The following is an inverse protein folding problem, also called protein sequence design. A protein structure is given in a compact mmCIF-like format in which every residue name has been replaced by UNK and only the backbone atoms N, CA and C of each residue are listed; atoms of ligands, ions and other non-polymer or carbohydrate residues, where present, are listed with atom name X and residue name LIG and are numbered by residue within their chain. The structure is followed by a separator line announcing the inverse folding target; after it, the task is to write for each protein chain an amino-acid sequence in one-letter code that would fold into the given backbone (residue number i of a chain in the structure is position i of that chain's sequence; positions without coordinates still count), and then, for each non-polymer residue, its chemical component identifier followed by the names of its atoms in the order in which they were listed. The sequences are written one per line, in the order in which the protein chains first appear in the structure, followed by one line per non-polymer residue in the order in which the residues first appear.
data_IF_870710568879
#
_entry.id   IF_870710568879
#
_cell.length_a   1.000
_cell.length_b   1.000
_cell.length_c   1.000
_cell.angle_alpha   90.00
_cell.angle_beta   90.00
_cell.angle_gamma   90.00
#
_symmetry.space_group_name_H-M   'P 1'
#
loop_
_entity.id
_entity.type
_entity.pdbx_description
1 polymer ?
#
# COMPACT_ATOMS: atom_id res chain seq x y z
N UNK A 1 -48.37 68.54 -32.16
CA UNK A 1 -47.29 68.73 -30.99
C UNK A 1 -46.66 68.26 -31.06
N UNK A 2 -45.70 66.66 -30.96
CA UNK A 2 -44.90 65.90 -30.26
C UNK A 2 -43.77 66.20 -30.05
N UNK A 3 -43.31 66.28 -28.90
CA UNK A 3 -42.25 66.82 -28.15
C UNK A 3 -41.65 65.24 -27.76
N UNK A 4 -40.44 65.49 -28.95
CA UNK A 4 -39.82 63.82 -28.93
C UNK A 4 -38.58 64.24 -27.72
N UNK A 5 -38.91 63.62 -26.26
CA UNK A 5 -37.86 63.62 -25.26
C UNK A 5 -37.05 62.66 -25.77
N UNK A 6 -35.50 63.79 -25.61
CA UNK A 6 -34.28 62.71 -26.16
C UNK A 6 -34.32 61.64 -25.47
N UNK A 7 -33.75 60.70 -25.72
CA UNK A 7 -33.02 59.27 -25.51
C UNK A 7 -32.50 59.92 -23.69
N UNK A 8 -31.74 60.16 -23.79
CA UNK A 8 -30.85 61.30 -22.54
C UNK A 8 -32.26 61.74 -20.92
N UNK A 9 -32.97 61.81 -21.63
CA UNK A 9 -34.49 62.44 -20.65
C UNK A 9 -35.23 61.48 -20.45
N UNK A 10 -35.27 59.91 -21.17
CA UNK A 10 -36.17 59.15 -20.71
C UNK A 10 -35.01 58.09 -19.85
N UNK A 11 -33.74 58.15 -19.77
CA UNK A 11 -33.67 57.42 -18.68
C UNK A 11 -33.17 57.93 -17.58
N UNK A 12 -33.45 58.93 -17.28
CA UNK A 12 -33.27 59.80 -16.36
C UNK A 12 -34.63 59.54 -15.22
N UNK A 13 -35.98 59.04 -15.70
CA UNK A 13 -36.86 58.81 -15.04
C UNK A 13 -36.73 57.63 -13.87
N UNK A 14 -36.93 57.41 -12.46
CA UNK A 14 -36.76 57.05 -11.46
C UNK A 14 -37.44 55.36 -12.31
N UNK A 15 -38.59 55.90 -12.65
CA UNK A 15 -39.21 54.59 -13.28
C UNK A 15 -38.45 53.69 -14.60
N UNK A 16 -37.23 53.76 -14.92
CA UNK A 16 -36.80 53.43 -16.21
C UNK A 16 -35.59 52.49 -15.29
N UNK A 17 -34.95 53.58 -14.76
CA UNK A 17 -33.77 53.19 -13.83
C UNK A 17 -33.54 51.80 -12.94
N UNK A 18 -34.41 51.65 -12.21
CA UNK A 18 -35.00 50.48 -11.09
C UNK A 18 -34.66 49.24 -12.18
N UNK A 19 -35.31 49.05 -13.24
CA UNK A 19 -35.59 47.48 -13.85
C UNK A 19 -34.04 47.82 -14.89
N UNK A 20 -33.45 48.65 -15.18
CA UNK A 20 -32.32 48.65 -15.45
C UNK A 20 -31.12 48.07 -14.37
N UNK A 21 -30.67 48.88 -13.29
CA UNK A 21 -30.19 47.92 -12.13
C UNK A 21 -30.45 46.45 -11.94
N UNK A 22 -31.98 46.29 -11.55
CA UNK A 22 -32.39 45.18 -11.13
C UNK A 22 -31.58 44.09 -12.04
N UNK A 23 -31.89 44.33 -13.45
CA UNK A 23 -31.46 43.62 -14.79
C UNK A 23 -29.97 43.39 -14.37
N UNK A 24 -29.24 44.54 -14.41
CA UNK A 24 -27.52 44.66 -13.73
C UNK A 24 -27.08 43.76 -12.87
N UNK A 25 -27.93 43.81 -11.67
CA UNK A 25 -27.51 42.80 -10.59
C UNK A 25 -27.97 41.79 -10.89
N UNK A 26 -28.82 40.63 -11.71
CA UNK A 26 -29.59 39.72 -12.13
C UNK A 26 -28.01 38.55 -12.54
N UNK A 27 -28.06 39.86 -13.74
CA UNK A 27 -26.81 39.15 -14.96
C UNK A 27 -25.38 39.30 -14.15
N UNK A 28 -24.80 40.13 -13.46
CA UNK A 28 -24.21 39.77 -12.60
C UNK A 28 -23.94 38.71 -11.88
N UNK A 29 -24.78 38.52 -10.78
CA UNK A 29 -25.42 37.57 -10.18
C UNK A 29 -25.09 36.04 -11.02
N UNK A 30 -25.66 36.33 -12.06
CA UNK A 30 -25.75 35.10 -12.88
C UNK A 30 -24.19 34.83 -13.25
N UNK A 31 -23.19 35.33 -13.50
CA UNK A 31 -22.29 35.35 -13.69
C UNK A 31 -21.38 34.67 -12.81
N UNK A 32 -21.45 35.21 -11.33
CA UNK A 32 -20.80 35.05 -10.75
C UNK A 32 -21.69 33.56 -10.25
N UNK A 33 -22.07 33.29 -10.43
CA UNK A 33 -23.07 31.79 -10.04
C UNK A 33 -22.42 30.36 -10.95
N UNK A 34 -22.35 31.16 -12.40
CA UNK A 34 -21.60 30.38 -13.96
C UNK A 34 -19.96 30.23 -13.46
N UNK A 35 -19.27 31.29 -12.67
CA UNK A 35 -18.13 31.30 -12.60
C UNK A 35 -17.41 30.23 -11.35
N UNK A 36 -17.96 30.36 -9.93
CA UNK A 36 -18.09 29.64 -9.02
C UNK A 36 -18.77 28.30 -9.20
N UNK A 37 -19.93 27.99 -10.13
CA UNK A 37 -19.88 26.35 -10.14
C UNK A 37 -18.81 26.48 -11.63
N UNK A 38 -18.18 26.64 -12.30
CA UNK A 38 -17.26 26.18 -12.99
C UNK A 38 -15.86 25.37 -12.49
N UNK A 39 -15.85 26.71 -11.33
CA UNK A 39 -14.30 26.57 -10.51
C UNK A 39 -14.53 25.48 -9.44
N UNK A 40 -15.53 25.08 -8.75
CA UNK A 40 -16.31 24.14 -8.07
C UNK A 40 -15.75 22.83 -8.76
N UNK A 41 -16.55 22.13 -9.73
CA UNK A 41 -16.37 21.42 -10.90
C UNK A 41 -15.15 21.35 -11.03
N UNK A 42 -14.11 21.89 -11.59
CA UNK A 42 -12.72 21.96 -11.90
C UNK A 42 -11.86 21.78 -10.72
N UNK A 43 -12.25 21.87 -9.25
CA UNK A 43 -11.79 21.80 -8.04
C UNK A 43 -11.50 20.22 -8.45
N UNK A 44 -13.13 19.67 -8.47
CA UNK A 44 -13.31 18.31 -8.40
C UNK A 44 -12.54 17.29 -9.08
N UNK A 45 -12.42 17.44 -10.14
CA UNK A 45 -11.47 17.01 -11.30
C UNK A 45 -10.29 16.61 -11.04
N UNK A 46 -9.60 18.31 -11.04
CA UNK A 46 -7.96 18.31 -10.06
C UNK A 46 -8.05 17.08 -9.28
N UNK A 47 -8.63 17.29 -7.91
CA UNK A 47 -8.51 16.50 -6.91
C UNK A 47 -8.58 14.72 -6.87
N UNK A 48 -9.49 14.80 -8.06
CA UNK A 48 -9.47 13.29 -7.99
C UNK A 48 -8.26 12.73 -8.88
N UNK A 49 -7.88 13.29 -9.93
CA UNK A 49 -7.01 12.77 -10.86
C UNK A 49 -5.69 13.06 -10.11
N UNK A 50 -5.27 13.62 -8.75
CA UNK A 50 -4.30 13.71 -7.90
C UNK A 50 -4.35 13.07 -7.07
N UNK A 51 -5.77 12.49 -6.51
CA UNK A 51 -5.53 11.03 -5.85
C UNK A 51 -5.88 9.72 -6.59
N UNK A 52 -6.02 9.83 -7.86
CA UNK A 52 -5.60 8.59 -8.65
C UNK A 52 -4.14 8.65 -9.05
N UNK A 53 -3.42 9.22 -9.18
CA UNK A 53 -1.93 9.51 -9.28
C UNK A 53 -1.31 8.98 -8.53
N UNK A 54 -1.70 9.60 -6.60
CA UNK A 54 -1.02 8.92 -5.81
C UNK A 54 -1.19 7.52 -5.42
N UNK A 55 -2.67 6.94 -5.42
CA UNK A 55 -3.20 5.75 -5.40
C UNK A 55 -1.87 5.05 -6.29
N UNK A 56 -2.06 5.01 -7.78
CA UNK A 56 -1.10 4.86 -8.69
C UNK A 56 0.21 4.42 -8.03
N UNK A 57 1.33 5.48 -7.58
CA UNK A 57 2.15 5.23 -6.86
C UNK A 57 2.39 4.68 -5.64
N UNK A 58 2.01 4.57 -4.99
CA UNK A 58 1.31 3.70 -3.61
C UNK A 58 1.28 2.15 -4.34
N UNK A 59 0.81 1.99 -5.19
CA UNK A 59 0.44 0.66 -5.83
C UNK A 59 1.53 0.13 -6.82
N UNK A 60 2.18 0.74 -7.30
CA UNK A 60 3.87 0.67 -8.01
C UNK A 60 4.89 0.24 -6.68
N UNK A 61 4.73 1.26 -5.58
CA UNK A 61 5.92 0.94 -5.12
C UNK A 61 5.53 -0.97 -3.34
N UNK A 62 4.32 -0.59 -3.67
CA UNK A 62 3.83 -1.44 -2.71
C UNK A 62 3.87 -2.72 -3.72
N UNK A 63 3.67 -3.23 -4.75
CA UNK A 63 3.53 -4.29 -5.84
C UNK A 63 5.82 -4.24 -6.09
N UNK A 64 6.12 -3.35 -6.03
CA UNK A 64 7.68 -3.57 -6.55
C UNK A 64 8.03 -3.89 -4.88
N UNK A 65 8.11 -3.93 -3.90
CA UNK A 65 8.30 -4.18 -2.59
C UNK A 65 8.15 -5.62 -2.40
N UNK A 66 6.61 -6.04 -2.75
CA UNK A 66 6.09 -7.12 -2.72
C UNK A 66 7.03 -8.32 -3.72
N UNK A 67 7.43 -8.14 -5.02
CA UNK A 67 7.51 -8.49 -6.24
C UNK A 67 9.26 -8.78 -5.75
N UNK A 68 10.06 -8.06 -5.02
CA UNK A 68 11.12 -8.31 -4.39
C UNK A 68 11.10 -9.15 -3.60
N UNK A 69 10.66 -8.90 -2.30
CA UNK A 69 10.17 -9.97 -1.36
C UNK A 69 10.09 -11.33 -1.79
N UNK A 70 9.38 -11.71 -2.96
CA UNK A 70 9.08 -12.78 -3.48
C UNK A 70 10.38 -13.15 -4.12
N UNK A 71 11.22 -12.44 -4.76
CA UNK A 71 12.03 -12.81 -5.50
C UNK A 71 13.28 -13.16 -4.66
N UNK A 72 13.39 -13.02 -3.18
CA UNK A 72 13.95 -13.12 -2.02
C UNK A 72 14.01 -14.38 -1.92
N UNK A 73 12.31 -14.97 -1.24
CA UNK A 73 12.26 -16.14 -1.38
C UNK A 73 12.60 -17.38 -1.97
N UNK A 74 12.32 -17.13 -3.71
CA UNK A 74 12.51 -17.97 -4.36
C UNK A 74 14.20 -17.91 -4.52
N UNK A 75 15.07 -17.37 -4.15
CA UNK A 75 16.52 -17.17 -4.23
C UNK A 75 16.28 -18.08 -3.28
N UNK A 76 15.75 -17.68 -1.97
CA UNK A 76 16.06 -18.99 -0.71
C UNK A 76 15.30 -20.34 -0.86
N UNK A 77 14.81 -20.58 -1.78
CA UNK A 77 13.91 -21.72 -2.00
C UNK A 77 15.09 -22.60 -2.83
N UNK A 78 15.38 -21.67 -3.76
CA UNK A 78 16.57 -22.29 -4.80
C UNK A 78 18.13 -23.02 -3.75
N UNK A 79 17.97 -22.14 -2.83
CA UNK A 79 19.20 -22.27 -1.97
C UNK A 79 19.44 -23.32 -0.90
N UNK A 80 18.19 -23.93 -0.49
CA UNK A 80 17.93 -24.97 0.83
C UNK A 80 18.50 -26.07 0.68
N UNK A 81 18.73 -26.71 -0.50
CA UNK A 81 19.29 -27.71 -0.87
C UNK A 81 20.95 -27.27 -0.50
N UNK A 82 21.61 -26.64 -0.92
CA UNK A 82 22.68 -26.21 -0.42
C UNK A 82 23.06 -25.58 0.62
N UNK A 83 21.76 -24.99 1.67
CA UNK A 83 22.07 -24.79 3.17
C UNK A 83 22.14 -25.71 4.03
N UNK A 84 21.54 -27.12 3.46
CA UNK A 84 20.84 -28.25 3.88
C UNK A 84 22.40 -29.45 4.01
N UNK A 85 23.50 -28.92 3.32
CA UNK A 85 24.23 -29.49 3.58
C UNK A 85 24.99 -29.85 4.84
N UNK A 86 26.71 -30.67 4.53
CA UNK A 86 27.06 -30.74 5.83
C UNK A 86 27.33 -29.81 6.54
N UNK A 87 27.88 -29.88 7.87
CA UNK A 87 28.67 -28.71 8.63
C UNK A 87 29.48 -28.07 8.17
N UNK A 88 28.89 -26.50 8.52
CA UNK A 88 29.71 -25.22 8.03
C UNK A 88 28.81 -24.39 7.37
N UNK A 89 27.48 -25.10 6.47
CA UNK A 89 26.70 -23.96 5.63
C UNK A 89 25.79 -23.49 6.67
N UNK A 90 25.72 -23.39 7.74
CA UNK A 90 24.64 -22.94 8.14
C UNK A 90 25.11 -21.64 8.80
N UNK A 91 26.21 -21.05 9.12
CA UNK A 91 26.55 -19.72 9.33
C UNK A 91 26.73 -18.68 7.88
N UNK A 92 26.86 -19.56 6.88
CA UNK A 92 27.32 -19.16 5.24
C UNK A 92 25.68 -18.62 5.10
N UNK A 93 24.85 -19.17 5.47
CA UNK A 93 22.93 -19.22 5.71
C UNK A 93 22.84 -17.83 6.01
N UNK A 94 22.92 -18.17 6.96
CA UNK A 94 22.76 -16.71 8.18
C UNK A 94 23.18 -15.29 7.43
N UNK A 95 24.22 -15.37 7.02
CA UNK A 95 25.06 -14.05 6.36
C UNK A 95 24.73 -13.92 5.46
N UNK A 96 24.53 -14.84 4.43
CA UNK A 96 23.48 -14.42 3.36
C UNK A 96 22.16 -13.59 3.58
N UNK A 97 21.39 -14.11 4.18
CA UNK A 97 19.82 -13.68 4.79
C UNK A 97 20.02 -12.28 5.35
N UNK A 98 21.14 -12.03 6.29
CA UNK A 98 21.71 -10.74 6.68
C UNK A 98 21.93 -9.72 5.56
N UNK A 99 22.64 -10.11 4.80
CA UNK A 99 22.61 -9.47 3.44
C UNK A 99 22.08 -9.15 2.55
N UNK A 100 20.58 -10.14 2.05
CA UNK A 100 19.23 -9.61 2.21
C UNK A 100 18.51 -8.79 2.57
N UNK A 101 18.60 -9.55 3.73
CA UNK A 101 18.26 -7.68 4.95
C UNK A 101 18.47 -6.65 4.61
N UNK A 102 19.55 -6.48 4.44
CA UNK A 102 20.80 -5.00 4.25
C UNK A 102 19.90 -4.66 3.00
N UNK A 103 20.27 -5.08 1.48
CA UNK A 103 19.49 -5.17 0.25
C UNK A 103 17.70 -4.80 0.45
N UNK A 104 16.93 -5.39 1.57
CA UNK A 104 15.73 -5.20 1.18
C UNK A 104 15.24 -4.02 1.80
N UNK A 105 14.86 -3.06 1.73
CA UNK A 105 14.46 -1.80 2.53
C UNK A 105 12.93 -2.43 2.83
N UNK A 106 12.85 -2.50 4.16
CA UNK A 106 10.81 -3.14 4.85
C UNK A 106 11.14 -4.16 4.91
N UNK A 107 11.83 -5.07 4.66
CA UNK A 107 12.02 -6.54 5.04
C UNK A 107 12.59 -6.72 6.47
N UNK A 108 11.74 -7.19 7.57
CA UNK A 108 12.58 -7.08 8.69
C UNK A 108 13.12 -8.42 9.26
N UNK A 109 12.77 -9.28 8.40
CA UNK A 109 13.34 -10.78 9.10
C UNK A 109 13.02 -11.80 7.93
N UNK A 110 13.50 -12.58 7.91
CA UNK A 110 13.36 -13.49 6.65
C UNK A 110 14.01 -15.16 7.72
N UNK A 111 12.99 -16.05 7.41
CA UNK A 111 13.14 -17.41 8.29
C UNK A 111 12.72 -18.57 7.26
N UNK A 112 12.84 -19.94 7.44
CA UNK A 112 13.34 -21.06 6.99
C UNK A 112 12.46 -21.51 7.77
N UNK A 113 11.16 -22.05 7.79
CA UNK A 113 10.65 -23.47 9.07
C UNK A 113 10.54 -24.41 8.13
N UNK A 114 10.56 -26.03 8.93
CA UNK A 114 10.53 -26.67 8.43
C UNK A 114 9.03 -27.39 8.36
N UNK A 115 8.83 -28.25 8.34
CA UNK A 115 7.58 -29.26 8.20
C UNK A 115 6.80 -29.08 9.15
N UNK A 116 7.51 -29.52 10.38
CA UNK A 116 7.32 -28.85 11.65
C UNK A 116 6.47 -28.13 11.62
N UNK A 117 7.30 -26.79 11.52
CA UNK A 117 6.75 -25.50 11.90
C UNK A 117 7.85 -25.02 12.79
N UNK A 118 8.96 -25.50 12.80
CA UNK A 118 10.32 -25.44 14.03
C UNK A 118 10.93 -24.33 12.58
N UNK A 119 11.72 -23.12 13.19
CA UNK A 119 12.56 -22.62 12.80
C UNK A 119 14.19 -22.58 12.78
N UNK A 120 14.70 -23.29 11.37
CA UNK A 120 16.01 -23.95 10.79
C UNK A 120 16.76 -22.64 10.50
N UNK A 121 16.35 -21.48 9.94
CA UNK A 121 17.28 -20.69 9.63
C UNK A 121 16.37 -19.24 9.64
N UNK A 122 17.25 -18.34 10.30
CA UNK A 122 17.22 -16.98 10.38
C UNK A 122 17.67 -16.18 10.41
N UNK A 123 17.43 -14.67 9.77
CA UNK A 123 18.48 -13.39 9.89
C UNK A 123 18.46 -13.13 11.35
N UNK A 124 17.69 -13.69 12.08
CA UNK A 124 17.43 -13.30 13.51
C UNK A 124 17.52 -14.77 14.73
N UNK A 125 18.61 -14.54 14.87
CA UNK A 125 19.44 -15.72 15.47
C UNK A 125 18.26 -15.98 16.84
N UNK A 126 17.45 -15.12 17.53
CA UNK A 126 16.43 -15.64 18.50
C UNK A 126 15.22 -16.64 17.86
N UNK A 127 14.97 -16.45 16.74
CA UNK A 127 13.81 -17.43 16.09
C UNK A 127 14.40 -18.86 15.94
N UNK A 128 15.86 -19.15 15.73
CA UNK A 128 15.95 -20.64 15.21
C UNK A 128 15.42 -21.42 17.01
N UNK A 129 15.42 -22.32 15.74
CA UNK A 129 14.38 -23.33 17.26
C UNK A 129 13.56 -22.95 17.47
N UNK A 130 12.81 -22.32 17.49
CA UNK A 130 11.43 -21.84 17.81
C UNK A 130 10.46 -22.61 17.06
N UNK A 131 8.97 -22.85 18.15
CA UNK A 131 7.88 -23.59 17.43
C UNK A 131 6.86 -22.87 16.85
N UNK A 132 7.19 -22.05 15.17
CA UNK A 132 6.27 -21.54 14.88
C UNK A 132 4.74 -21.85 13.93
N UNK A 133 4.78 -23.13 14.41
CA UNK A 133 3.53 -24.01 13.83
C UNK A 133 2.31 -23.35 13.89
N UNK A 134 1.91 -22.90 15.18
CA UNK A 134 0.93 -22.17 15.80
C UNK A 134 0.80 -20.95 14.71
N UNK A 135 1.22 -20.28 13.52
CA UNK A 135 1.59 -19.12 13.00
C UNK A 135 0.37 -19.56 11.71
N UNK A 136 -0.47 -18.57 11.44
CA UNK A 136 -1.26 -18.21 10.43
C UNK A 136 -0.64 -18.66 9.12
N UNK A 137 0.45 -18.17 8.66
CA UNK A 137 1.06 -18.19 7.57
C UNK A 137 1.93 -19.75 7.47
N UNK A 138 1.88 -20.08 8.69
CA UNK A 138 2.10 -21.66 8.77
C UNK A 138 1.08 -22.99 7.80
N UNK A 139 0.07 -22.75 8.92
CA UNK A 139 -1.34 -23.22 8.88
C UNK A 139 -1.67 -23.60 7.14
N UNK A 140 -1.80 -21.82 6.83
CA UNK A 140 -2.23 -21.59 5.30
C UNK A 140 -1.37 -22.20 4.51
N UNK A 141 -0.42 -22.20 4.50
CA UNK A 141 0.92 -23.01 3.18
C UNK A 141 0.82 -24.03 3.57
N UNK A 142 1.06 -24.80 4.65
CA UNK A 142 0.71 -26.28 5.00
C UNK A 142 -0.76 -26.76 4.29
N UNK A 143 -1.77 -26.29 4.38
CA UNK A 143 -2.84 -26.77 4.14
C UNK A 143 -2.99 -26.38 2.38
N UNK A 144 -2.20 -25.46 1.62
CA UNK A 144 -2.22 -25.47 0.59
C UNK A 144 -0.88 -25.58 0.00
N UNK A 145 0.09 -26.51 0.46
CA UNK A 145 1.12 -27.19 0.02
C UNK A 145 1.35 -27.29 -1.24
N UNK A 146 0.08 -27.74 -2.28
CA UNK A 146 0.42 -27.83 -3.44
C UNK A 146 0.82 -26.76 -4.74
N UNK A 147 0.29 -25.25 -4.13
CA UNK A 147 0.43 -24.37 -4.68
C UNK A 147 1.41 -23.63 -4.35
N UNK A 148 3.01 -23.22 -5.41
CA UNK A 148 4.00 -22.16 -5.26
C UNK A 148 3.86 -21.03 -4.87
N UNK A 149 2.26 -20.63 -5.08
CA UNK A 149 1.83 -19.18 -5.03
C UNK A 149 2.39 -18.80 -3.93
N UNK A 150 2.97 -17.22 -3.68
CA UNK A 150 2.99 -16.27 -2.70
C UNK A 150 1.92 -15.90 -2.06
N UNK A 151 1.98 -15.77 -0.83
CA UNK A 151 0.69 -15.85 0.38
C UNK A 151 0.91 -14.64 1.06
N UNK A 152 0.38 -13.77 1.31
CA UNK A 152 0.43 -12.63 2.38
C UNK A 152 -0.32 -12.82 3.32
N UNK A 153 -0.36 -12.59 4.80
CA UNK A 153 -0.91 -12.79 5.63
C UNK A 153 -1.25 -11.78 6.25
N UNK A 154 -2.49 -11.91 7.15
CA UNK A 154 -3.27 -10.51 7.88
C UNK A 154 -2.07 -9.99 8.83
N UNK A 155 -1.91 -8.69 8.95
CA UNK A 155 -0.82 -8.22 9.98
C UNK A 155 -1.67 -9.00 11.36
N UNK A 156 -0.24 -9.25 12.10
CA UNK A 156 -0.18 -9.87 13.38
C UNK A 156 1.11 -9.09 14.13
N UNK A 157 0.80 -9.56 15.32
CA UNK A 157 2.09 -9.45 16.46
C UNK A 157 3.32 -10.31 16.13
N UNK A 158 4.02 -10.41 16.24
CA UNK A 158 5.48 -11.07 16.06
C UNK A 158 5.79 -11.75 17.12
N UNK A 159 6.25 -12.72 17.48
CA UNK A 159 6.92 -12.94 19.17
C UNK A 159 7.80 -12.21 19.65
N UNK A 160 9.05 -11.35 18.54
CA UNK A 160 9.14 -10.17 18.66
C UNK A 160 8.91 -9.05 19.71
N UNK A 161 7.40 -8.76 19.55
CA UNK A 161 6.47 -7.86 20.02
C UNK A 161 6.32 -6.91 18.60
N UNK A 162 6.63 -6.77 17.71
CA UNK A 162 6.37 -5.48 16.67
C UNK A 162 5.07 -6.64 15.59
N UNK A 163 4.30 -5.53 15.59
CA UNK A 163 3.06 -5.64 14.02
C UNK A 163 3.89 -6.08 13.26
N UNK A 164 3.46 -6.92 12.36
CA UNK A 164 4.40 -6.94 10.92
C UNK A 164 3.28 -8.04 10.04
N UNK A 165 3.74 -7.38 8.47
CA UNK A 165 2.81 -8.64 7.64
C UNK A 165 3.60 -9.61 7.39
N UNK A 166 3.40 -10.50 6.91
CA UNK A 166 4.14 -11.32 6.42
C UNK A 166 3.63 -12.48 4.88
N UNK A 167 5.22 -12.26 4.29
CA UNK A 167 4.71 -13.17 3.23
C UNK A 167 5.68 -14.38 3.01
N UNK A 168 4.90 -15.14 2.28
CA UNK A 168 5.48 -16.80 3.01
C UNK A 168 5.79 -17.69 1.16
N UNK A 169 6.06 -18.61 1.14
CA UNK A 169 5.93 -19.60 0.13
C UNK A 169 6.17 -21.27 0.59
N UNK A 170 5.20 -22.18 -0.07
CA UNK A 170 5.44 -23.22 0.96
C UNK A 170 6.89 -24.01 0.25
N UNK A 171 7.24 -25.05 1.32
CA UNK A 171 8.43 -25.69 0.55
C UNK A 171 8.35 -26.81 0.27
N UNK A 172 8.05 -27.66 -1.15
CA UNK A 172 7.73 -28.81 -1.65
C UNK A 172 9.10 -29.60 -2.41
N UNK A 173 8.89 -30.91 -1.20
CA UNK A 173 9.39 -31.91 -1.75
C UNK A 173 9.77 -32.78 -3.00
N UNK A 174 10.69 -32.80 -3.28
CA UNK A 174 10.66 -33.96 -4.50
C UNK A 174 9.80 -34.77 -4.49
N UNK A 175 9.66 -35.46 -3.23
CA UNK A 175 8.03 -36.43 -3.61
C UNK A 175 6.42 -35.67 -3.93
N UNK A 176 6.87 -34.28 -3.54
CA UNK A 176 5.18 -33.37 -3.58
C UNK A 176 5.05 -33.39 -2.20
N UNK A 177 5.51 -33.88 -1.25
CA UNK A 177 5.16 -33.56 0.36
C UNK A 177 5.54 -32.35 0.66
N UNK A 178 4.92 -31.76 1.79
CA UNK A 178 4.82 -29.96 2.50
C UNK A 178 6.25 -30.57 2.92
N UNK A 179 7.43 -29.99 3.04
CA UNK A 179 8.45 -29.61 3.57
C UNK A 179 8.89 -28.13 4.46
N UNK A 180 8.17 -27.53 4.45
CA UNK A 180 8.29 -26.59 5.45
C UNK A 180 7.68 -25.05 4.92
N UNK A 181 8.22 -24.28 5.03
CA UNK A 181 7.81 -22.47 4.98
C UNK A 181 8.75 -21.91 4.48
N UNK A 182 9.11 -21.03 3.78
CA UNK A 182 10.14 -20.11 3.48
C UNK A 182 9.44 -18.56 4.22
N UNK A 183 9.49 -17.62 5.13
CA UNK A 183 8.88 -16.46 5.33
C UNK A 183 10.01 -15.07 5.25
N UNK A 184 9.51 -14.37 4.41
CA UNK A 184 9.90 -12.85 5.17
C UNK A 184 8.46 -12.06 5.78
N UNK A 185 9.19 -11.38 7.00
CA UNK A 185 8.66 -10.20 7.36
C UNK A 185 8.17 -8.36 7.10
N UNK A 186 7.69 -8.00 6.85
CA UNK A 186 7.62 -6.40 6.60
C UNK A 186 7.40 -6.08 7.47
N UNK A 187 8.13 -4.68 7.49
CA UNK A 187 8.27 -3.87 8.73
C UNK A 187 6.78 -3.07 8.07
N UNK A 188 5.60 -2.91 9.14
CA UNK A 188 4.72 -2.05 8.63
C UNK A 188 5.18 -0.29 8.84
N UNK A 189 6.28 -0.24 9.86
CA UNK A 189 7.09 1.21 9.95
C UNK A 189 7.69 2.01 8.38
N UNK A 190 7.92 0.84 7.43
CA UNK A 190 8.62 1.08 6.12
C UNK A 190 7.39 1.38 5.57
N UNK A 191 6.09 0.84 5.66
CA UNK A 191 5.11 1.11 4.70
C UNK A 191 4.26 2.36 5.32
N UNK A 192 4.23 2.93 6.64
CA UNK A 192 4.01 3.77 7.11
C UNK A 192 4.44 4.98 6.73
N UNK A 193 5.68 5.12 6.73
CA UNK A 193 6.49 6.04 5.90
C UNK A 193 6.60 6.11 4.54
N UNK A 194 6.64 5.54 3.40
CA UNK A 194 5.97 4.97 2.25
C UNK A 194 4.33 5.96 1.92
N UNK A 195 3.59 5.22 2.95
CA UNK A 195 2.30 6.15 2.79
C UNK A 195 2.11 7.52 3.20
N UNK A 196 2.78 8.09 4.08
CA UNK A 196 3.32 9.66 4.72
C UNK A 196 3.49 10.27 3.57
N UNK A 197 4.80 10.01 2.71
CA UNK A 197 4.78 10.66 1.64
C UNK A 197 4.28 10.57 0.80
N UNK A 198 2.81 10.03 0.63
CA UNK A 198 1.79 9.67 -0.51
C UNK A 198 0.95 11.05 -0.09
N UNK A 199 0.76 11.53 1.46
CA UNK A 199 -0.14 12.02 2.10
C UNK A 199 0.26 14.26 1.48
N UNK A 200 -0.56 14.67 0.49
CA UNK A 200 -0.61 15.73 0.02
C UNK A 200 -1.16 17.22 0.77
N UNK A 201 -2.31 16.94 1.51
CA UNK A 201 -2.76 17.49 2.47
C UNK A 201 -2.84 17.02 4.08
N UNK A 202 -3.13 18.16 4.96
CA UNK A 202 -3.39 17.47 6.50
C UNK A 202 -4.31 16.60 6.94
N UNK A 203 -5.53 17.04 5.96
CA UNK A 203 -6.25 16.10 6.11
C UNK A 203 -6.92 14.56 5.27
N UNK A 204 -5.85 14.45 4.36
CA UNK A 204 -5.66 13.04 3.78
C UNK A 204 -5.35 11.94 4.55
N UNK A 205 -6.18 11.08 4.52
CA UNK A 205 -5.68 9.42 5.08
C UNK A 205 -5.23 8.40 4.43
N UNK A 206 -4.41 8.02 4.42
CA UNK A 206 -4.03 7.25 3.45
C UNK A 206 -4.40 4.94 4.16
N UNK A 207 -4.87 4.41 4.43
CA UNK A 207 -4.74 3.49 4.34
C UNK A 207 -4.64 2.35 3.95
N UNK A 208 -3.79 1.11 4.13
CA UNK A 208 -3.63 -0.16 3.91
C UNK A 208 -4.69 -1.24 4.60
N UNK A 209 -5.17 -1.74 3.48
CA UNK A 209 -6.25 -2.80 4.13
C UNK A 209 -5.68 -4.31 3.35
N UNK A 210 -5.63 -5.14 4.34
CA UNK A 210 -5.60 -6.43 3.52
C UNK A 210 -6.96 -7.36 2.92
N UNK A 211 -7.28 -7.99 2.17
CA UNK A 211 -8.73 -8.62 1.48
C UNK A 211 -9.77 -9.02 2.63
N UNK A 212 -9.42 -9.53 3.45
CA UNK A 212 -10.02 -9.93 5.00
C UNK A 212 -10.35 -8.53 5.64
N UNK A 213 -10.52 -7.65 4.97
CA UNK A 213 -10.42 -6.41 5.81
C UNK A 213 -9.86 -5.57 7.18
N UNK A 214 -8.94 -6.19 7.75
CA UNK A 214 -7.59 -6.10 8.56
C UNK A 214 -6.64 -4.95 8.08
N UNK A 215 -6.52 -3.89 8.43
CA UNK A 215 -5.58 -2.52 8.34
C UNK A 215 -4.23 -3.20 8.95
N UNK A 216 -3.13 -2.59 8.00
CA UNK A 216 -2.23 -2.50 8.41
C UNK A 216 -1.50 -1.39 8.96
#
# INVERSE_FOLDING_TARGET
MHQNLSLHERLKRPAVQWPIWTGLMLVMGLLIGVVQWREYREIGRTEREHLLTQVRVADQLLTSQIQSADAALRTMLEGLDRWRGPEGYLPFAHEHLKRVEKMMPGARTFAVLDAQGICQLSNRHELIGMDLSGRDYFARAKAGHGSAELRIAAPYRTVLGACAATISRPITRADGTFGGVVVATLSPEYFEDVMKTLRYAPDMRVTLLHDEGQIY
#
